data_IF_255175437137
#
_entry.id   IF_255175437137
#
_cell.length_a   1.000
_cell.length_b   1.000
_cell.length_c   1.000
_cell.angle_alpha   90.00
_cell.angle_beta   90.00
_cell.angle_gamma   90.00
#
_symmetry.space_group_name_H-M   'P 1'
#
loop_
_entity.id
_entity.type
_entity.pdbx_description
1 polymer ?
#
# COMPACT_ATOMS: atom_id res chain seq x y z
N UNK A 1 -18.73 -0.41 5.67
CA UNK A 1 -19.16 0.29 6.97
C UNK A 1 -18.27 1.08 6.80
N UNK A 2 -19.00 2.47 6.56
CA UNK A 2 -18.20 3.79 6.66
C UNK A 2 -16.86 3.77 7.26
N UNK A 3 -15.75 5.42 7.46
CA UNK A 3 -14.97 5.26 8.11
C UNK A 3 -15.96 5.60 9.44
N UNK A 4 -15.66 3.99 10.18
CA UNK A 4 -16.20 4.52 11.93
C UNK A 4 -15.23 5.55 12.71
N UNK A 5 -15.84 6.51 13.32
CA UNK A 5 -15.06 7.51 14.02
C UNK A 5 -15.47 6.93 15.92
N UNK A 6 -16.48 5.86 15.90
CA UNK A 6 -16.45 5.88 17.35
C UNK A 6 -15.38 4.73 17.45
N UNK A 7 -14.93 4.84 18.67
CA UNK A 7 -13.72 3.71 19.16
C UNK A 7 -14.23 2.50 19.75
N UNK A 8 -15.39 2.60 20.54
CA UNK A 8 -15.93 1.31 21.00
C UNK A 8 -16.30 0.48 19.74
N UNK A 9 -17.08 1.24 18.47
CA UNK A 9 -17.97 0.39 17.47
C UNK A 9 -16.16 -0.13 16.69
N UNK A 10 -15.24 0.29 16.71
CA UNK A 10 -13.80 -0.02 15.56
C UNK A 10 -13.29 -1.34 16.33
N UNK A 11 -13.51 -0.94 17.42
CA UNK A 11 -13.03 -2.30 18.37
C UNK A 11 -13.83 -3.90 18.28
N UNK A 12 -14.98 -3.58 18.45
CA UNK A 12 -15.92 -4.87 17.88
C UNK A 12 -15.29 -4.82 16.52
N UNK A 13 -15.51 -3.92 15.49
CA UNK A 13 -15.30 -4.14 14.20
C UNK A 13 -14.10 -5.06 13.96
N UNK A 14 -13.10 -4.78 14.39
CA UNK A 14 -12.04 -5.37 13.86
C UNK A 14 -11.81 -7.01 14.70
N UNK A 15 -13.03 -7.06 15.84
CA UNK A 15 -12.79 -8.37 16.28
C UNK A 15 -13.81 -9.09 15.24
N UNK A 16 -15.02 -8.43 14.55
CA UNK A 16 -15.65 -9.40 13.94
C UNK A 16 -14.74 -9.61 12.80
N UNK A 17 -13.94 -8.97 12.03
CA UNK A 17 -13.30 -8.95 11.25
C UNK A 17 -12.24 -9.70 11.44
N UNK A 18 -11.47 -10.28 12.15
CA UNK A 18 -10.54 -11.95 12.87
C UNK A 18 -11.45 -12.87 12.88
N UNK A 19 -12.87 -12.73 13.69
CA UNK A 19 -13.43 -13.87 13.62
C UNK A 19 -13.55 -14.35 12.01
N UNK A 20 -14.20 -13.69 10.99
CA UNK A 20 -13.95 -13.86 9.96
C UNK A 20 -12.77 -14.71 8.75
N UNK A 21 -11.62 -14.01 9.38
CA UNK A 21 -10.71 -14.52 8.84
C UNK A 21 -10.11 -15.81 9.69
N UNK A 22 -11.04 -16.23 10.41
CA UNK A 22 -10.58 -17.31 11.42
C UNK A 22 -11.28 -18.53 10.37
N UNK A 23 -12.77 -17.43 9.70
CA UNK A 23 -13.71 -18.67 9.01
C UNK A 23 -13.35 -18.82 7.93
N UNK A 24 -13.20 -17.66 7.06
CA UNK A 24 -12.73 -17.29 5.87
C UNK A 24 -11.48 -17.64 5.18
N UNK A 25 -10.66 -17.76 6.26
CA UNK A 25 -9.13 -17.21 6.06
C UNK A 25 -8.93 -15.70 4.92
N UNK A 26 -7.62 -15.54 5.94
CA UNK A 26 -6.86 -14.46 5.22
C UNK A 26 -6.74 -14.33 4.27
N UNK A 27 -7.26 -13.29 3.54
CA UNK A 27 -6.78 -13.09 1.81
C UNK A 27 -5.24 -12.93 1.67
N UNK A 28 -4.53 -13.71 0.67
CA UNK A 28 -3.03 -13.84 0.59
C UNK A 28 -2.54 -14.45 1.87
N UNK A 29 -2.92 -15.18 2.11
CA UNK A 29 -1.77 -15.81 3.61
C UNK A 29 -0.77 -16.05 3.46
N UNK A 30 0.05 -16.31 2.57
CA UNK A 30 1.64 -16.22 2.77
C UNK A 30 2.43 -14.67 2.26
N UNK A 31 1.30 -13.54 2.22
CA UNK A 31 1.55 -12.34 2.61
C UNK A 31 1.74 -12.04 3.93
N UNK A 32 2.88 -11.37 4.76
CA UNK A 32 2.86 -10.56 6.04
C UNK A 32 2.09 -9.61 6.20
N UNK A 33 1.81 -9.34 7.64
CA UNK A 33 1.21 -8.16 7.63
C UNK A 33 2.01 -7.36 7.96
N UNK A 34 2.69 -6.78 7.61
CA UNK A 34 3.95 -5.73 8.57
C UNK A 34 3.77 -4.47 9.12
N UNK A 35 4.45 -4.59 10.18
CA UNK A 35 4.02 -3.15 11.20
C UNK A 35 5.19 -2.60 10.80
N UNK A 36 4.94 -0.90 10.32
CA UNK A 36 5.71 -0.13 10.02
C UNK A 36 6.57 0.48 11.16
N UNK A 37 8.07 0.60 11.08
CA UNK A 37 8.81 0.22 12.07
C UNK A 37 8.70 1.86 12.51
N UNK A 38 8.40 3.07 11.95
CA UNK A 38 8.09 4.39 12.50
C UNK A 38 6.94 5.34 12.06
N UNK A 39 7.08 6.25 12.25
CA UNK A 39 5.82 6.99 11.27
C UNK A 39 5.83 7.06 10.06
N UNK A 40 6.73 7.07 9.03
CA UNK A 40 7.43 7.38 7.99
C UNK A 40 7.57 6.39 7.11
N UNK A 41 7.69 4.86 7.80
CA UNK A 41 8.38 3.43 7.00
C UNK A 41 7.00 2.98 6.76
N UNK A 42 6.24 3.55 6.19
CA UNK A 42 4.53 2.89 5.82
C UNK A 42 5.05 2.45 4.32
N UNK A 43 6.07 3.00 3.38
CA UNK A 43 6.39 2.74 2.17
C UNK A 43 7.33 1.47 2.15
N UNK A 44 8.64 1.53 2.93
CA UNK A 44 9.00 -0.08 3.29
C UNK A 44 8.41 -1.00 3.67
N UNK A 45 7.29 -0.69 4.82
CA UNK A 45 6.61 -1.88 5.26
C UNK A 45 5.47 -2.42 4.17
N UNK A 46 4.97 -1.23 3.16
CA UNK A 46 4.09 -2.30 2.29
C UNK A 46 5.43 -2.81 0.93
N UNK A 47 6.77 -2.63 0.86
CA UNK A 47 7.46 -2.97 0.20
C UNK A 47 7.70 -4.58 0.66
N UNK A 48 8.22 -4.75 1.94
CA UNK A 48 8.15 -6.08 2.66
C UNK A 48 7.09 -6.82 2.68
N UNK A 49 6.26 -6.63 3.16
CA UNK A 49 4.72 -7.00 2.82
C UNK A 49 4.65 -7.54 1.29
N UNK A 50 4.75 -7.10 0.42
CA UNK A 50 4.53 -7.59 -0.82
C UNK A 50 5.35 -8.36 -1.36
N UNK A 51 6.85 -8.05 -1.36
CA UNK A 51 7.66 -9.59 -1.10
C UNK A 51 7.78 -10.38 -0.48
N UNK A 52 6.95 -10.54 0.34
CA UNK A 52 6.67 -11.80 1.42
C UNK A 52 5.47 -12.60 0.95
N UNK A 53 5.00 -11.65 0.03
CA UNK A 53 3.73 -12.75 -0.84
C UNK A 53 4.37 -13.40 -1.96
N UNK A 54 5.36 -12.90 -2.33
CA UNK A 54 6.08 -13.78 -2.99
C UNK A 54 7.54 -14.47 -2.82
N UNK A 55 7.58 -14.79 -1.62
CA UNK A 55 8.55 -15.86 -0.71
C UNK A 55 9.34 -15.04 -0.08
N UNK A 56 9.53 -13.93 -0.21
CA UNK A 56 10.76 -12.57 -0.26
C UNK A 56 11.12 -12.39 1.15
N UNK A 57 11.56 -12.69 1.91
CA UNK A 57 12.24 -11.59 3.13
C UNK A 57 13.11 -10.33 3.04
N UNK A 58 12.32 -9.63 3.12
CA UNK A 58 12.92 -7.64 3.62
C UNK A 58 13.02 -6.86 4.25
N UNK A 59 13.46 -6.49 4.90
CA UNK A 59 13.80 -5.45 5.68
C UNK A 59 13.51 -4.25 5.38
N UNK A 60 12.67 -3.74 6.41
CA UNK A 60 12.58 -2.11 6.10
C UNK A 60 13.43 -1.29 6.26
N UNK A 61 14.45 -1.95 7.20
CA UNK A 61 16.02 -1.15 7.30
C UNK A 61 16.77 -1.14 6.66
N UNK A 62 16.50 -2.75 5.81
CA UNK A 62 17.72 -2.51 4.80
C UNK A 62 16.92 -1.48 3.28
N UNK A 63 15.49 -1.53 3.23
CA UNK A 63 15.28 -1.17 1.90
C UNK A 63 15.34 0.36 2.49
N UNK A 64 15.66 1.18 3.59
CA UNK A 64 15.98 2.81 3.77
C UNK A 64 17.43 2.75 3.68
N UNK A 65 18.36 1.95 4.41
CA UNK A 65 20.01 1.89 4.07
C UNK A 65 20.13 1.98 2.64
N UNK A 66 19.47 0.68 2.00
CA UNK A 66 19.94 0.94 0.79
C UNK A 66 19.63 2.35 -0.62
N UNK A 67 18.66 3.24 -0.20
CA UNK A 67 18.20 4.32 -0.46
C UNK A 67 18.94 5.10 -0.52
N UNK A 68 19.89 5.14 1.03
CA UNK A 68 20.71 6.29 1.49
C UNK A 68 19.63 6.91 1.70
N UNK A 69 18.13 6.77 2.15
CA UNK A 69 16.93 7.21 2.29
C UNK A 69 17.01 8.05 4.21
N UNK A 70 17.66 7.26 4.96
CA UNK A 70 17.70 7.25 6.27
C UNK A 70 17.46 9.08 6.80
N UNK A 71 17.78 10.08 6.40
CA UNK A 71 17.72 11.48 6.77
C UNK A 71 16.44 11.86 5.87
N UNK A 72 16.03 11.70 4.61
CA UNK A 72 14.89 11.66 3.86
C UNK A 72 13.43 11.26 4.51
N UNK A 73 13.72 10.22 5.05
CA UNK A 73 12.23 9.47 5.35
C UNK A 73 11.64 10.21 6.31
N UNK A 74 12.45 10.60 7.51
CA UNK A 74 12.09 11.03 8.82
C UNK A 74 11.29 11.98 8.46
N UNK A 75 11.33 12.85 7.42
CA UNK A 75 10.37 14.58 7.06
C UNK A 75 9.61 14.31 6.09
N UNK A 76 9.60 13.26 4.85
CA UNK A 76 8.87 13.33 3.84
C UNK A 76 8.54 11.64 3.06
N UNK A 77 9.16 10.77 3.69
CA UNK A 77 8.75 9.97 3.67
C UNK A 77 9.24 9.01 2.84
N UNK A 78 8.89 7.90 1.67
CA UNK A 78 9.27 7.38 0.13
C UNK A 78 7.91 7.86 -0.92
N UNK A 79 8.49 8.30 -1.91
CA UNK A 79 7.82 8.38 -2.95
C UNK A 79 7.90 7.09 -3.74
N UNK A 80 6.54 7.18 -4.46
CA UNK A 80 6.68 5.58 -5.83
C UNK A 80 8.03 5.71 -6.52
N UNK A 81 8.65 6.38 -6.72
CA UNK A 81 10.29 6.15 -7.24
C UNK A 81 10.87 5.72 -6.53
N UNK A 82 11.18 6.03 -5.17
CA UNK A 82 12.02 5.97 -4.09
C UNK A 82 11.19 4.17 -3.86
N UNK A 83 9.92 3.91 -3.80
CA UNK A 83 9.11 2.01 -4.16
C UNK A 83 9.93 1.62 -4.86
N UNK A 84 10.05 1.97 -6.36
CA UNK A 84 10.10 1.36 -7.48
C UNK A 84 12.23 0.92 -7.18
N UNK A 85 12.71 2.05 -6.47
CA UNK A 85 14.26 1.58 -6.42
C UNK A 85 14.14 0.93 -5.51
N UNK A 86 13.41 1.07 -4.47
CA UNK A 86 13.69 0.07 -3.18
C UNK A 86 13.67 -1.10 -3.55
N UNK A 87 12.26 -1.52 -4.57
CA UNK A 87 11.86 -3.25 -5.16
C UNK A 87 13.04 -3.29 -6.24
N UNK A 88 13.71 -2.61 -6.65
CA UNK A 88 14.92 -2.75 -7.85
C UNK A 88 15.98 -3.60 -6.69
N UNK A 89 16.10 -2.69 -5.45
CA UNK A 89 17.70 -2.69 -5.09
C UNK A 89 17.52 -4.41 -3.81
N UNK A 90 16.36 -3.98 -3.49
CA UNK A 90 15.91 -5.33 -2.21
C UNK A 90 15.64 -6.79 -3.14
N UNK A 91 15.35 -6.48 -4.55
CA UNK A 91 14.63 -8.19 -5.35
C UNK A 91 16.18 -8.16 -5.78
N UNK A 92 17.45 -7.66 -5.68
CA UNK A 92 18.35 -7.76 -6.82
C UNK A 92 18.69 -7.72 -7.97
N UNK A 93 17.27 -7.07 -9.01
CA UNK A 93 16.90 -6.77 -9.83
C UNK A 93 15.91 -8.28 -10.49
N UNK A 94 15.67 -8.95 -9.60
CA UNK A 94 15.30 -10.35 -10.12
C UNK A 94 13.74 -9.78 -9.73
N UNK A 95 12.87 -8.38 -9.44
CA UNK A 95 11.43 -8.11 -9.63
C UNK A 95 11.44 -7.16 -10.27
N UNK A 96 9.79 -6.73 -10.88
CA UNK A 96 9.42 -5.63 -11.75
C UNK A 96 8.54 -4.69 -11.09
N UNK A 97 8.66 -3.51 -10.32
CA UNK A 97 7.75 -3.12 -9.82
C UNK A 97 6.82 -2.01 -11.19
N UNK A 98 5.40 -2.55 -10.72
CA UNK A 98 4.61 -2.23 -11.99
C UNK A 98 3.88 -1.19 -11.14
N UNK A 99 3.36 -0.04 -11.93
CA UNK A 99 2.87 1.21 -11.68
C UNK A 99 1.98 1.80 -12.25
N UNK A 100 0.73 2.51 -12.07
CA UNK A 100 -0.49 3.07 -12.59
C UNK A 100 -1.15 4.33 -12.31
N UNK A 101 -1.16 5.35 -12.82
CA UNK A 101 -2.15 6.31 -11.83
C UNK A 101 -2.94 6.31 -12.31
N UNK A 102 -4.31 7.42 -12.00
CA UNK A 102 -5.69 7.07 -12.90
C UNK A 102 -6.12 5.82 -12.64
N UNK A 103 -5.69 4.82 -12.11
CA UNK A 103 -6.77 3.52 -11.66
C UNK A 103 -7.83 3.86 -11.28
N UNK A 104 -8.76 2.74 -11.56
CA UNK A 104 -10.12 2.58 -11.07
C UNK A 104 -9.73 1.13 -10.55
N UNK A 105 -11.49 1.40 -9.80
CA UNK A 105 -12.00 -0.01 -8.84
C UNK A 105 -11.88 -1.24 -9.38
N UNK A 106 -12.20 -1.13 -10.62
CA UNK A 106 -12.42 -2.79 -11.39
C UNK A 106 -10.86 -2.82 -11.79
N UNK A 107 -9.90 -2.07 -12.17
CA UNK A 107 -8.47 -2.28 -11.89
C UNK A 107 -8.13 -3.13 -10.33
N UNK A 108 -8.12 -2.28 -9.48
CA UNK A 108 -7.59 -3.60 -8.13
C UNK A 108 -8.74 -4.89 -8.01
N UNK A 109 -10.12 -4.68 -8.44
CA UNK A 109 -10.47 -6.10 -8.41
C UNK A 109 -9.75 -7.09 -9.75
N UNK A 110 -9.91 -6.73 -10.57
CA UNK A 110 -9.06 -7.49 -11.60
C UNK A 110 -7.71 -7.56 -11.35
N UNK A 111 -7.14 -7.29 -10.54
CA UNK A 111 -5.46 -7.73 -10.06
C UNK A 111 -6.16 -8.70 -8.80
N UNK A 112 -6.69 -8.39 -8.22
CA UNK A 112 -6.94 -8.82 -6.53
C UNK A 112 -7.46 -9.97 -6.99
N UNK A 113 -8.96 -10.36 -7.38
CA UNK A 113 -9.60 -11.43 -7.71
C UNK A 113 -9.05 -12.18 -8.82
N UNK A 114 -8.63 -11.82 -9.83
CA UNK A 114 -8.41 -12.42 -11.09
C UNK A 114 -7.80 -12.58 -11.36
N UNK A 115 -6.20 -11.75 -11.08
CA UNK A 115 -4.60 -12.38 -11.06
C UNK A 115 -4.04 -12.67 -9.96
N UNK A 116 -5.16 -12.63 -8.60
CA UNK A 116 -4.16 -12.91 -7.51
C UNK A 116 -3.13 -12.18 -6.98
N UNK A 117 -3.11 -11.15 -7.42
CA UNK A 117 -2.03 -10.31 -7.12
C UNK A 117 -2.42 -9.21 -5.78
N UNK A 118 -1.40 -8.98 -4.51
CA UNK A 118 -2.06 -8.22 -4.23
C UNK A 118 -1.55 -6.85 -4.41
N UNK A 119 -2.65 -5.69 -4.05
CA UNK A 119 -2.10 -4.46 -5.02
C UNK A 119 -1.40 -3.26 -3.61
N UNK A 120 -0.09 -2.77 -3.99
CA UNK A 120 -0.07 -1.86 -3.18
C UNK A 120 -1.01 -0.56 -3.84
N UNK A 121 -1.16 0.79 -2.73
CA UNK A 121 -1.91 1.92 -3.16
C UNK A 121 -1.49 3.00 -2.33
N UNK A 122 -1.05 4.16 -2.69
CA UNK A 122 -0.97 5.66 -2.07
C UNK A 122 -2.38 6.45 -1.89
N UNK A 123 -3.22 6.79 -0.62
CA UNK A 123 -3.82 7.31 -0.20
C UNK A 123 -3.79 8.06 0.69
N UNK A 124 -4.82 9.13 1.24
CA UNK A 124 -5.11 9.97 2.61
C UNK A 124 -5.32 8.67 3.56
N UNK A 125 -4.57 8.19 4.42
CA UNK A 125 -4.74 7.30 5.78
C UNK A 125 -5.51 7.83 6.78
N UNK A 126 -6.24 6.65 7.25
CA UNK A 126 -7.12 6.94 8.26
C UNK A 126 -6.74 6.79 9.81
N UNK A 127 -6.25 7.80 10.46
CA UNK A 127 -5.92 7.56 11.53
C UNK A 127 -6.29 8.01 13.26
N UNK A 128 -7.71 8.99 12.63
CA UNK A 128 -8.66 8.87 13.47
C UNK A 128 -7.77 9.90 14.79
N UNK A 129 -7.53 9.32 16.00
CA UNK A 129 -7.10 10.44 16.93
C UNK A 129 -5.59 10.91 16.77
N UNK A 130 -4.88 10.14 16.33
CA UNK A 130 -3.43 10.03 16.28
C UNK A 130 -2.50 11.20 15.30
N UNK A 131 -3.37 11.33 14.30
CA UNK A 131 -2.83 12.60 12.92
C UNK A 131 -4.29 13.42 12.55
N UNK A 132 -4.08 13.94 11.77
CA UNK A 132 -4.69 14.81 11.30
C UNK A 132 -5.53 13.85 9.41
N UNK A 133 -6.59 14.24 9.19
CA UNK A 133 -7.70 13.80 8.41
C UNK A 133 -6.68 13.55 7.37
N UNK A 134 -5.82 13.97 6.73
CA UNK A 134 -5.00 14.18 5.58
C UNK A 134 -3.34 14.03 5.26
N UNK A 135 -3.04 12.68 6.05
CA UNK A 135 -2.14 12.70 5.84
C UNK A 135 -1.77 11.39 4.79
N UNK A 136 -0.70 11.57 3.79
CA UNK A 136 -0.26 10.48 3.05
C UNK A 136 0.07 9.22 3.41
N UNK A 137 -0.51 7.85 2.98
CA UNK A 137 -0.17 6.48 3.07
C UNK A 137 0.11 5.63 2.21
N UNK A 138 0.69 4.49 2.64
CA UNK A 138 0.98 3.36 1.49
C UNK A 138 -0.32 2.68 2.34
N UNK A 139 -0.86 1.40 1.73
CA UNK A 139 -1.32 0.31 1.88
C UNK A 139 -1.72 -0.95 1.03
N UNK A 140 -1.96 -1.60 1.36
CA UNK A 140 -2.13 -2.90 0.33
C UNK A 140 -3.48 -3.40 0.22
N UNK A 141 -4.28 -3.11 -0.61
CA UNK A 141 -5.85 -4.01 -1.06
C UNK A 141 -5.65 -5.36 -1.42
N UNK A 142 -6.34 -5.95 -0.60
CA UNK A 142 -6.29 -7.71 -0.46
C UNK A 142 -7.86 -8.17 -0.79
N UNK A 143 -8.60 -7.38 -1.03
CA UNK A 143 -9.83 -8.10 -1.53
C UNK A 143 -11.01 -6.41 -1.95
N UNK A 144 -11.78 -6.89 -2.84
CA UNK A 144 -12.23 -6.51 -3.96
C UNK A 144 -13.99 -7.07 -3.78
N UNK A 145 -15.09 -6.00 -3.10
CA UNK A 145 -16.12 -6.86 -3.57
C UNK A 145 -16.88 -5.46 -3.85
N UNK A 146 -17.49 -5.31 -4.93
CA UNK A 146 -18.28 -4.46 -5.56
C UNK A 146 -19.46 -4.53 -5.70
N UNK A 147 -19.95 -5.84 -5.61
CA UNK A 147 -21.56 -6.03 -5.02
C UNK A 147 -21.96 -5.79 -3.80
N UNK A 148 -21.00 -5.84 -3.09
CA UNK A 148 -21.40 -5.89 -1.70
C UNK A 148 -20.69 -4.37 -0.93
N UNK A 149 -20.08 -3.33 -1.95
CA UNK A 149 -19.78 -1.72 -2.17
C UNK A 149 -18.33 -1.61 -1.08
N UNK A 150 -17.65 -2.53 -0.84
CA UNK A 150 -16.02 -2.82 -0.25
C UNK A 150 -15.17 -2.81 -0.37
N UNK A 151 -13.50 -3.03 0.04
CA UNK A 151 -12.81 -3.04 -0.02
C UNK A 151 -11.75 -3.60 1.25
N UNK A 152 -11.00 -4.78 1.26
CA UNK A 152 -9.86 -5.03 2.29
C UNK A 152 -8.45 -4.20 2.26
N UNK A 153 -7.83 -3.65 3.20
CA UNK A 153 -6.73 -3.79 3.23
C UNK A 153 -6.10 -3.96 4.49
N UNK A 154 -4.27 -4.98 3.97
CA UNK A 154 -3.96 -4.10 5.01
C UNK A 154 -3.34 -3.21 5.04
N UNK A 155 -3.10 -2.50 6.59
CA UNK A 155 -2.23 -1.07 6.70
C UNK A 155 -1.09 -0.98 7.94
N UNK A 156 -0.39 -0.91 7.31
CA UNK A 156 1.00 -1.33 8.23
C UNK A 156 1.18 -0.42 9.55
N UNK A 157 0.14 0.31 9.57
CA UNK A 157 -0.66 1.43 11.01
C UNK A 157 -0.07 0.52 11.98
N UNK A 158 0.86 1.14 13.09
CA UNK A 158 1.04 0.35 14.41
C UNK A 158 -0.75 -0.12 15.26
N UNK A 159 -1.50 0.39 15.20
CA UNK A 159 -3.39 0.46 15.62
C UNK A 159 -3.33 -1.12 14.61
N UNK A 160 -3.33 -0.64 13.61
CA UNK A 160 -4.28 -1.46 12.48
C UNK A 160 -3.77 -2.60 11.82
N UNK A 161 -2.03 -3.25 12.46
CA UNK A 161 -1.88 -4.13 11.49
C UNK A 161 -2.55 -5.53 12.65
N UNK A 162 -2.30 -6.55 11.35
CA UNK A 162 -2.33 -7.81 11.93
C UNK A 162 -4.16 -8.56 11.73
N UNK A 163 -5.07 -7.53 10.91
CA UNK A 163 -6.40 -7.43 10.56
C UNK A 163 -6.62 -6.58 9.67
N UNK A 164 -6.60 -6.95 8.18
CA UNK A 164 -7.18 -6.05 6.94
C UNK A 164 -8.25 -5.46 7.50
N UNK A 165 -8.60 -4.27 7.05
CA UNK A 165 -9.57 -2.90 7.47
C UNK A 165 -10.30 -3.56 6.12
N UNK A 166 -11.43 -2.99 6.56
CA UNK A 166 -12.44 -2.88 5.69
C UNK A 166 -12.63 -1.56 5.44
N UNK A 167 -12.88 -1.20 4.15
CA UNK A 167 -13.67 0.21 3.95
C UNK A 167 -14.58 0.23 2.77
N UNK A 168 -15.61 1.00 2.86
CA UNK A 168 -16.79 1.37 1.37
C UNK A 168 -15.42 1.80 0.36
N UNK A 169 -16.51 1.42 -0.91
CA UNK A 169 -15.26 1.91 -1.76
C UNK A 169 -15.59 3.10 -2.18
N UNK A 170 -16.52 3.61 -1.59
CA UNK A 170 -16.93 5.03 -2.30
C UNK A 170 -15.96 5.68 -1.18
N UNK A 171 -15.86 5.80 -0.18
CA UNK A 171 -15.02 6.15 0.95
C UNK A 171 -13.59 6.16 0.84
N UNK A 172 -13.26 4.62 0.06
CA UNK A 172 -11.37 5.01 -0.20
C UNK A 172 -11.02 6.08 -1.76
N UNK A 173 -12.38 5.51 -2.78
CA UNK A 173 -11.91 6.46 -3.49
C UNK A 173 -11.81 7.64 -3.46
N UNK A 174 -12.75 8.36 -2.64
CA UNK A 174 -12.08 10.08 -2.17
C UNK A 174 -11.18 10.16 -1.74
N UNK A 175 -10.21 9.22 -1.48
CA UNK A 175 -8.89 9.36 -0.26
C UNK A 175 -7.90 9.01 -1.02
N UNK A 176 -8.14 8.02 -2.67
CA UNK A 176 -7.34 7.91 -3.23
C UNK A 176 -6.33 8.83 -4.02
N UNK A 177 -5.50 9.20 -3.17
CA UNK A 177 -4.65 10.36 -3.54
C UNK A 177 -3.60 10.99 -2.61
N UNK A 178 -2.41 11.03 -3.00
CA UNK A 178 -1.49 11.85 -2.22
C UNK A 178 -0.79 12.95 -2.52
N UNK A 179 -0.31 13.68 -2.02
CA UNK A 179 0.43 14.80 -2.27
C UNK A 179 2.32 14.63 -1.93
N UNK A 180 3.12 14.81 -2.67
CA UNK A 180 4.27 14.41 -3.09
C UNK A 180 5.15 15.35 -3.00
N UNK A 181 6.34 15.42 -2.06
CA UNK A 181 7.11 16.70 -2.22
C UNK A 181 8.39 15.96 -2.43
N UNK A 182 8.89 16.17 -3.97
CA UNK A 182 10.05 16.32 -4.84
C UNK A 182 10.85 17.02 -5.40
N UNK A 183 12.27 16.61 -4.95
CA UNK A 183 13.37 17.57 -5.43
C UNK A 183 13.40 17.59 -7.08
N UNK A 184 13.52 18.93 -7.08
CA UNK A 184 13.46 19.32 -8.84
C UNK A 184 15.00 19.00 -8.94
N UNK A 185 15.25 17.76 -10.21
CA UNK A 185 16.61 17.22 -10.91
C UNK A 185 17.56 18.18 -10.92
N UNK A 186 19.46 18.74 -10.61
CA UNK A 186 19.96 19.44 -10.50
C UNK A 186 19.52 21.02 -9.59
N UNK A 187 18.73 20.87 -8.71
CA UNK A 187 18.36 22.34 -8.05
C UNK A 187 17.64 21.47 -6.13
N UNK A 188 18.13 22.97 -5.47
CA UNK A 188 17.47 22.57 -4.53
C UNK A 188 16.12 22.53 -4.30
N UNK A 189 15.18 23.05 -5.04
CA UNK A 189 14.03 23.75 -5.38
C UNK A 189 13.64 21.89 -4.77
N UNK A 190 12.11 22.09 -4.38
CA UNK A 190 10.84 20.79 -4.44
C UNK A 190 9.80 21.73 -4.95
N UNK A 191 9.23 20.34 -5.75
CA UNK A 191 8.15 20.47 -6.32
C UNK A 191 7.26 19.38 -5.65
N UNK A 192 5.51 19.94 -5.35
CA UNK A 192 4.85 19.25 -5.03
C UNK A 192 4.07 18.90 -5.96
N UNK A 193 3.44 17.09 -6.35
CA UNK A 193 3.46 16.35 -7.19
C UNK A 193 1.99 15.67 -6.44
N UNK A 194 1.15 15.70 -7.21
CA UNK A 194 -0.48 14.99 -6.86
C UNK A 194 -0.31 13.72 -7.46
N UNK A 195 -0.61 12.58 -6.41
CA UNK A 195 -0.32 11.33 -7.16
C UNK A 195 -1.84 11.10 -6.74
N UNK A 196 -2.73 10.69 -8.19
CA UNK A 196 -4.58 10.05 -8.15
C UNK A 196 -4.37 9.10 -8.59
N UNK A 197 -5.15 7.98 -7.62
CA UNK A 197 -5.58 6.79 -7.80
C UNK A 197 -4.60 5.86 -7.81
N UNK A 198 -2.92 6.34 -7.48
CA UNK A 198 -2.23 5.35 -7.49
C UNK A 198 -2.06 4.23 -7.09
N UNK A 199 -1.96 3.13 -7.95
CA UNK A 199 -1.75 1.66 -7.36
C UNK A 199 -0.23 1.31 -8.11
N UNK A 200 0.14 0.10 -7.65
CA UNK A 200 1.75 -0.66 -7.44
C UNK A 200 1.35 -2.09 -7.13
N UNK A 201 2.12 -2.67 -7.86
CA UNK A 201 2.61 -4.41 -7.91
C UNK A 201 3.98 -4.96 -8.07
N UNK A 202 4.40 -6.18 -7.09
CA UNK A 202 5.69 -6.19 -7.30
C UNK A 202 5.47 -7.55 -8.15
N UNK A 203 6.08 -7.84 -9.61
CA UNK A 203 6.08 -8.98 -9.87
C UNK A 203 7.66 -10.10 -9.88
N UNK A 204 7.63 -11.01 -9.99
CA UNK A 204 9.03 -11.97 -10.73
C UNK A 204 9.40 -11.16 -12.26
N UNK A 205 10.57 -10.94 -12.45
CA UNK A 205 10.80 -11.06 -13.84
C UNK A 205 11.01 -12.08 -14.63
N UNK A 206 9.97 -10.99 -15.68
CA UNK A 206 9.32 -12.76 -16.75
C UNK A 206 7.94 -12.80 -16.47
N UNK A 207 7.48 -12.57 -15.35
CA UNK A 207 5.99 -12.19 -15.73
C UNK A 207 5.53 -11.45 -16.41
N UNK A 208 4.66 -11.87 -17.51
CA UNK A 208 3.73 -11.23 -18.50
C UNK A 208 2.50 -10.54 -17.67
N UNK A 209 2.59 -9.27 -17.43
CA UNK A 209 1.96 -8.62 -17.03
C UNK A 209 1.07 -8.07 -18.38
N UNK A 210 -0.51 -8.19 -17.77
CA UNK A 210 -1.52 -7.81 -18.64
C UNK A 210 -1.41 -6.67 -19.42
N UNK A 211 -1.12 -5.89 -20.54
CA UNK A 211 -1.21 -4.51 -20.79
C UNK A 211 -2.66 -3.90 -21.24
N UNK A 212 -3.87 -4.65 -21.35
CA UNK A 212 -4.91 -3.89 -21.08
C UNK A 212 -5.46 -3.29 -19.42
N UNK A 213 -4.43 -3.83 -18.68
CA UNK A 213 -4.37 -3.07 -17.16
C UNK A 213 -3.85 -1.84 -17.06
N UNK A 214 -2.87 -1.55 -18.38
CA UNK A 214 -2.28 -0.26 -18.36
C UNK A 214 -1.43 0.12 -16.84
N UNK A 215 -0.62 -0.77 -16.65
CA UNK A 215 0.39 -0.46 -15.77
C UNK A 215 2.09 -0.71 -16.56
N UNK A 216 2.55 0.40 -16.07
CA UNK A 216 3.92 0.65 -16.74
C UNK A 216 4.82 0.15 -15.68
N UNK A 217 6.24 -0.09 -16.09
CA UNK A 217 7.44 -0.80 -15.09
C UNK A 217 8.30 0.73 -14.98
N UNK A 218 8.64 0.98 -13.82
CA UNK A 218 9.43 1.86 -12.82
C UNK A 218 10.43 1.34 -12.65
#
# INVERSE_FOLDING_TARGET
MEIEKNKAVRRVLRHLLALEDKVKGVAFPGMKRVRQIDAYSCGPAVISALFSFLGVQVSQRKIITSLRAQKKIKSLGLNISDLARATGAAGKGAFVFWKKSGAKISDLQTIINKYKFPVGVEWQGVFYEDEDEDNGHYGIVTEVDKSAGYLRMADSYSKFVGVDRRFRIKDFEKRWWDQNEVSVSGTSKKKTVTDHKMMFVITPKGVIWPRKLGMVKA
#
